data_IF_544514344093
#
_entry.id   IF_544514344093
#
_cell.length_a   1.000
_cell.length_b   1.000
_cell.length_c   1.000
_cell.angle_alpha   90.00
_cell.angle_beta   90.00
_cell.angle_gamma   90.00
#
_symmetry.space_group_name_H-M   'P 1'
#
loop_
_entity.id
_entity.type
_entity.pdbx_description
1 polymer ?
#
# COMPACT_ATOMS: atom_id res chain seq x y z
N UNK A 1 -21.80 25.93 16.76
CA UNK A 1 -20.85 25.32 17.36
C UNK A 1 -20.86 23.68 17.55
N UNK A 2 -19.96 23.01 17.55
CA UNK A 2 -19.33 21.48 17.07
C UNK A 2 -19.83 21.09 18.40
N UNK A 3 -20.66 20.25 19.02
CA UNK A 3 -21.02 19.27 20.01
C UNK A 3 -19.89 18.15 20.64
N UNK A 4 -19.20 18.18 21.57
CA UNK A 4 -18.66 17.44 22.19
C UNK A 4 -18.95 15.96 21.64
N UNK A 5 -18.14 15.18 21.74
CA UNK A 5 -17.87 13.81 21.74
C UNK A 5 -18.84 12.72 22.85
N UNK A 6 -19.46 11.96 22.64
CA UNK A 6 -19.46 11.26 24.01
C UNK A 6 -19.63 9.70 23.67
N UNK A 7 -19.99 8.87 24.29
CA UNK A 7 -19.72 7.69 23.76
C UNK A 7 -20.80 6.87 22.68
N UNK A 8 -22.70 7.26 22.52
CA UNK A 8 -22.86 6.96 21.43
C UNK A 8 -22.71 7.65 20.17
N UNK A 9 -21.93 8.91 20.09
CA UNK A 9 -22.02 10.27 19.09
C UNK A 9 -20.37 9.48 18.21
N UNK A 10 -19.26 8.96 19.32
CA UNK A 10 -18.12 8.44 18.91
C UNK A 10 -18.43 7.15 17.97
N UNK A 11 -19.38 6.13 18.58
CA UNK A 11 -20.01 5.46 17.65
C UNK A 11 -20.29 5.29 16.61
N UNK A 12 -21.19 6.66 16.44
CA UNK A 12 -21.74 6.74 15.12
C UNK A 12 -21.06 7.24 14.03
N UNK A 13 -19.88 8.00 14.45
CA UNK A 13 -18.85 8.48 13.65
C UNK A 13 -18.01 7.29 12.91
N UNK A 14 -17.46 6.48 14.08
CA UNK A 14 -17.04 4.82 13.68
C UNK A 14 -17.65 4.72 12.34
N UNK A 15 -19.20 4.33 12.83
CA UNK A 15 -19.89 3.63 11.75
C UNK A 15 -20.06 4.08 10.68
N UNK A 16 -20.41 5.26 10.40
CA UNK A 16 -20.40 6.33 9.56
C UNK A 16 -19.16 6.62 8.74
N UNK A 17 -17.97 5.74 9.45
CA UNK A 17 -16.51 5.93 8.91
C UNK A 17 -16.37 4.60 7.77
N UNK A 18 -16.70 3.65 8.79
CA UNK A 18 -16.91 2.22 8.02
C UNK A 18 -17.85 1.96 6.97
N UNK A 19 -19.16 2.77 6.79
CA UNK A 19 -19.62 2.56 5.71
C UNK A 19 -19.35 3.15 4.23
N UNK A 20 -18.82 4.26 4.64
CA UNK A 20 -18.03 4.64 3.59
C UNK A 20 -16.61 4.24 3.21
N UNK A 21 -15.80 3.63 3.93
CA UNK A 21 -14.30 3.73 3.21
C UNK A 21 -14.51 2.31 3.67
N UNK A 22 -13.57 1.39 3.16
CA UNK A 22 -12.33 0.28 3.15
C UNK A 22 -11.60 1.28 4.21
N UNK A 23 -11.48 0.51 5.00
CA UNK A 23 -10.63 0.58 5.65
C UNK A 23 -9.75 0.21 7.02
N UNK A 24 -8.63 0.07 7.48
CA UNK A 24 -8.23 -0.42 8.82
C UNK A 24 -8.11 -0.31 9.97
N UNK A 25 -8.08 -1.06 10.73
CA UNK A 25 -8.50 -0.51 12.45
C UNK A 25 -7.67 0.33 12.88
N UNK A 26 -6.07 0.51 12.40
CA UNK A 26 -4.95 1.60 12.15
C UNK A 26 -5.74 3.11 12.30
N UNK A 27 -6.14 3.24 10.84
CA UNK A 27 -6.86 4.44 10.39
C UNK A 27 -8.14 4.40 11.23
N UNK A 28 -8.99 4.02 11.70
CA UNK A 28 -9.75 4.13 12.48
C UNK A 28 -9.63 4.42 13.77
N UNK A 29 -8.33 4.00 14.35
CA UNK A 29 -7.97 4.54 15.08
C UNK A 29 -7.39 5.53 15.07
N UNK A 30 -6.60 6.12 14.25
CA UNK A 30 -6.19 7.56 13.57
C UNK A 30 -7.50 8.64 13.44
N UNK A 31 -8.54 8.00 12.80
CA UNK A 31 -10.04 8.60 12.17
C UNK A 31 -10.07 9.43 13.64
N UNK A 32 -10.81 8.50 14.58
CA UNK A 32 -11.35 9.11 15.54
C UNK A 32 -10.51 9.99 16.83
N UNK A 33 -9.50 9.19 17.06
CA UNK A 33 -8.20 9.86 17.74
C UNK A 33 -8.44 11.73 17.04
N UNK A 34 -8.33 11.75 15.89
CA UNK A 34 -8.42 13.00 15.17
C UNK A 34 -9.80 13.70 15.73
N UNK A 35 -10.71 13.09 15.43
CA UNK A 35 -12.06 13.72 15.72
C UNK A 35 -12.25 13.81 17.49
N UNK A 36 -11.46 13.41 18.18
CA UNK A 36 -11.67 13.40 19.72
C UNK A 36 -11.19 14.95 19.69
N UNK A 37 -9.65 15.18 19.47
CA UNK A 37 -8.93 16.66 19.46
C UNK A 37 -9.83 17.29 18.82
N UNK A 38 -10.50 17.03 17.80
CA UNK A 38 -11.28 18.60 16.76
C UNK A 38 -12.31 18.88 17.95
N UNK A 39 -13.12 17.83 18.56
CA UNK A 39 -14.14 18.35 18.82
C UNK A 39 -14.42 18.44 20.41
N UNK A 40 -13.46 17.28 21.62
CA UNK A 40 -13.31 17.69 22.40
C UNK A 40 -14.06 15.85 22.95
N UNK A 41 -14.55 15.93 24.34
CA UNK A 41 -14.56 14.54 25.08
C UNK A 41 -16.09 15.22 26.23
N UNK A 42 -17.13 14.91 26.21
CA UNK A 42 -17.91 15.23 27.17
C UNK A 42 -18.29 14.00 28.21
N UNK A 43 -17.71 12.64 28.17
CA UNK A 43 -18.43 11.78 29.61
C UNK A 43 -17.32 11.73 30.14
N UNK A 44 -17.42 11.11 31.66
CA UNK A 44 -16.99 11.23 32.55
C UNK A 44 -15.58 10.01 33.11
N UNK A 45 -15.82 9.30 31.68
CA UNK A 45 -14.77 8.19 31.48
C UNK A 45 -13.74 8.92 30.43
N UNK A 46 -12.72 8.33 30.27
CA UNK A 46 -11.61 8.45 29.33
C UNK A 46 -12.77 7.34 27.78
N UNK A 47 -12.00 7.95 26.55
CA UNK A 47 -12.55 7.28 25.70
C UNK A 47 -11.91 6.05 25.27
N UNK A 48 -12.13 4.83 25.47
CA UNK A 48 -11.88 3.67 25.14
C UNK A 48 -11.80 3.28 23.76
N UNK A 49 -10.98 3.81 22.91
CA UNK A 49 -10.81 3.63 21.13
C UNK A 49 -10.55 2.30 21.10
N UNK A 50 -9.57 1.63 21.91
CA UNK A 50 -9.17 0.19 21.70
C UNK A 50 -10.32 -1.24 21.67
N UNK A 51 -11.21 -0.89 22.84
CA UNK A 51 -12.50 -1.62 23.18
C UNK A 51 -13.27 -1.44 21.67
N UNK A 52 -13.57 0.36 21.42
CA UNK A 52 -14.45 0.10 20.50
C UNK A 52 -13.90 -0.13 19.26
N UNK A 53 -12.93 -0.25 18.37
CA UNK A 53 -12.13 -0.89 17.41
C UNK A 53 -12.34 -2.40 17.26
N UNK A 54 -11.64 -2.66 18.50
CA UNK A 54 -12.28 -4.47 18.60
C UNK A 54 -13.04 -4.92 18.15
N UNK A 55 -14.59 -4.28 18.92
CA UNK A 55 -15.76 -4.39 18.67
C UNK A 55 -15.85 -4.79 16.94
N UNK A 56 -15.37 -3.54 16.62
CA UNK A 56 -16.21 -3.53 15.09
C UNK A 56 -15.06 -4.56 14.10
N UNK A 57 -14.06 -4.79 14.74
CA UNK A 57 -13.26 -6.10 13.53
C UNK A 57 -14.38 -6.98 14.39
N UNK A 58 -14.37 -7.57 15.60
CA UNK A 58 -15.27 -8.57 15.67
C UNK A 58 -16.72 -8.73 14.63
N UNK A 59 -17.13 -7.34 14.94
CA UNK A 59 -18.49 -7.20 13.89
C UNK A 59 -18.31 -7.41 12.75
N UNK A 60 -16.70 -7.78 12.14
CA UNK A 60 -16.40 -7.44 10.62
C UNK A 60 -16.49 -6.55 9.52
N UNK A 61 -16.98 -5.11 10.71
CA UNK A 61 -17.02 -3.67 10.28
C UNK A 61 -15.59 -3.25 10.01
N UNK A 62 -14.38 -4.06 10.07
CA UNK A 62 -13.19 -3.47 9.81
C UNK A 62 -12.47 -5.15 9.48
N UNK A 63 -11.85 -4.99 7.91
CA UNK A 63 -10.97 -6.34 7.84
C UNK A 63 -9.84 -5.64 7.19
N UNK A 64 -8.32 -5.68 8.11
CA UNK A 64 -7.34 -5.54 7.84
C UNK A 64 -6.76 -6.37 6.84
N UNK A 65 -7.15 -7.70 6.74
CA UNK A 65 -6.27 -8.53 5.59
C UNK A 65 -7.18 -7.95 4.03
N UNK A 66 -8.54 -7.88 4.06
CA UNK A 66 -9.18 -7.50 3.28
C UNK A 66 -9.05 -6.20 2.08
N UNK A 67 -8.56 -5.32 3.32
CA UNK A 67 -7.83 -3.67 3.31
C UNK A 67 -6.59 -3.88 2.29
N UNK A 68 -5.63 -4.71 3.66
CA UNK A 68 -4.50 -5.25 2.76
C UNK A 68 -4.18 -5.65 1.52
N UNK A 69 -4.57 -6.30 1.03
CA UNK A 69 -4.75 -7.58 0.07
C UNK A 69 -5.73 -6.13 -1.39
N UNK A 70 -6.43 -5.52 -0.94
CA UNK A 70 -6.99 -4.73 -2.03
C UNK A 70 -6.13 -3.08 -2.45
N UNK A 71 -5.17 -3.17 -1.34
CA UNK A 71 -4.56 -1.89 -0.94
C UNK A 71 -3.41 -2.41 -1.82
N UNK A 72 -2.74 -3.46 -1.27
CA UNK A 72 -1.63 -4.14 -2.53
C UNK A 72 -1.78 -4.06 -3.80
N UNK A 73 -2.96 -5.16 -4.35
CA UNK A 73 -2.64 -5.03 -5.51
C UNK A 73 -3.19 -4.16 -6.57
N UNK A 74 -3.92 -2.69 -5.83
CA UNK A 74 -3.80 -1.42 -6.32
C UNK A 74 -2.87 -0.58 -6.74
N UNK A 75 -2.03 -0.94 -5.69
CA UNK A 75 -0.54 -0.12 -6.08
C UNK A 75 0.21 -0.77 -6.80
N UNK A 76 0.63 -2.38 -6.76
CA UNK A 76 0.91 -3.46 -8.34
C UNK A 76 0.45 -3.01 -9.07
N UNK A 77 -0.76 -2.53 -9.70
CA UNK A 77 -1.06 -2.25 -10.88
C UNK A 77 -1.14 -0.80 -10.93
N UNK A 78 -0.66 -0.07 -10.01
CA UNK A 78 0.22 1.44 -10.54
C UNK A 78 1.53 1.24 -10.55
N UNK A 79 2.45 0.22 -10.64
CA UNK A 79 3.29 0.22 -10.67
C UNK A 79 4.47 0.21 -9.52
N UNK A 80 3.73 -0.01 -8.39
CA UNK A 80 4.81 0.29 -6.93
C UNK A 80 4.97 -1.27 -6.29
N UNK A 81 6.21 -0.99 -6.30
CA UNK A 81 6.80 -2.60 -5.44
C UNK A 81 6.72 -2.84 -4.15
N UNK A 82 6.74 -3.73 -3.40
CA UNK A 82 6.38 -4.02 -2.34
C UNK A 82 7.23 -3.31 -0.70
N UNK A 83 8.43 -2.77 -0.93
CA UNK A 83 8.56 -2.21 -0.09
C UNK A 83 8.13 -1.03 0.22
N UNK A 84 7.05 0.36 -0.89
CA UNK A 84 6.59 0.68 -1.32
C UNK A 84 5.08 0.28 -0.58
N UNK A 85 4.41 -0.61 -0.77
CA UNK A 85 3.13 -1.23 -0.57
C UNK A 85 3.68 -1.79 1.25
N UNK A 86 3.91 -2.50 1.59
CA UNK A 86 4.75 -2.55 2.83
C UNK A 86 4.62 -1.03 3.58
N UNK A 87 5.27 -0.02 3.19
CA UNK A 87 5.50 1.13 4.19
C UNK A 87 4.07 1.90 4.15
N UNK A 88 2.94 1.56 2.95
CA UNK A 88 1.87 2.41 2.75
C UNK A 88 0.50 1.70 4.44
N UNK A 89 0.74 0.24 3.95
CA UNK A 89 0.35 -0.99 5.00
C UNK A 89 0.47 -0.04 6.66
N UNK A 90 1.92 -0.29 6.79
CA UNK A 90 2.60 0.46 8.24
C UNK A 90 1.69 1.47 8.60
N UNK A 91 1.71 2.68 7.67
CA UNK A 91 1.34 3.98 7.90
C UNK A 91 -0.19 3.93 7.78
N UNK A 92 -0.72 2.73 7.36
CA UNK A 92 -2.00 2.53 7.57
C UNK A 92 -2.55 1.53 9.12
N UNK A 93 -1.31 1.52 9.68
CA UNK A 93 -1.79 0.73 10.98
C UNK A 93 -2.04 -0.60 10.74
N UNK A 94 -1.74 -1.54 9.47
CA UNK A 94 -2.04 -3.13 9.03
C UNK A 94 -0.71 -3.76 10.46
N UNK A 95 -1.25 -5.03 10.86
CA UNK A 95 -0.08 -5.60 11.50
C UNK A 95 1.07 -6.33 10.26
N UNK A 96 1.89 -6.95 11.06
CA UNK A 96 2.96 -7.20 10.65
C UNK A 96 2.87 -8.48 9.95
N UNK A 97 2.30 -9.30 10.54
CA UNK A 97 1.68 -10.98 9.91
C UNK A 97 0.91 -10.32 8.16
N UNK A 98 -0.25 -9.70 8.79
CA UNK A 98 -1.12 -9.28 7.20
C UNK A 98 -0.51 -8.55 6.51
N UNK A 99 0.29 -7.36 6.76
CA UNK A 99 1.19 -7.03 5.47
C UNK A 99 2.37 -8.22 5.23
N UNK A 100 2.88 -9.19 6.05
CA UNK A 100 3.35 -10.39 4.88
C UNK A 100 2.82 -11.53 4.04
N UNK A 101 1.73 -11.56 4.56
CA UNK A 101 0.53 -12.44 4.05
C UNK A 101 0.49 -11.45 2.40
N UNK A 102 0.34 -10.69 2.38
CA UNK A 102 -0.05 -9.73 0.98
C UNK A 102 1.11 -9.22 0.32
N UNK A 103 2.65 -10.28 0.10
CA UNK A 103 3.94 -9.71 -0.20
C UNK A 103 3.61 -10.38 -1.59
N UNK A 104 4.03 -9.62 -2.93
CA UNK A 104 3.96 -10.11 -3.77
C UNK A 104 5.02 -11.72 -4.43
N UNK A 105 4.63 -12.46 -5.06
CA UNK A 105 5.65 -13.27 -6.06
C UNK A 105 6.41 -12.41 -6.51
N UNK A 106 7.26 -12.99 -6.52
CA UNK A 106 8.93 -12.77 -7.80
C UNK A 106 8.03 -12.39 -9.16
N UNK A 107 7.14 -12.77 -9.76
CA UNK A 107 6.05 -12.48 -10.64
C UNK A 107 5.20 -10.97 -10.50
N UNK A 108 4.76 -10.98 -9.39
CA UNK A 108 4.08 -9.84 -9.16
C UNK A 108 5.13 -8.59 -9.09
N UNK A 109 5.87 -8.79 -8.61
CA UNK A 109 7.33 -7.69 -8.32
C UNK A 109 7.19 -7.13 -9.38
N UNK A 110 8.08 -8.39 -10.35
CA UNK A 110 9.03 -7.96 -11.57
C UNK A 110 7.54 -7.50 -12.43
N UNK A 111 6.26 -7.95 -12.95
CA UNK A 111 5.18 -7.18 -13.40
C UNK A 111 5.16 -6.05 -12.90
N UNK A 112 4.82 -5.74 -11.55
CA UNK A 112 4.82 -4.21 -11.07
C UNK A 112 5.95 -3.25 -11.50
N UNK A 113 7.10 -3.74 -11.54
CA UNK A 113 8.06 -2.86 -12.00
C UNK A 113 8.26 -2.76 -13.51
N UNK A 114 8.11 -3.64 -14.41
CA UNK A 114 7.43 -3.54 -15.53
C UNK A 114 6.43 -2.19 -15.94
N UNK A 115 5.51 -2.63 -15.31
CA UNK A 115 4.32 -0.97 -15.25
C UNK A 115 4.88 0.20 -15.06
N UNK A 116 5.69 0.21 -14.42
CA UNK A 116 6.29 1.63 -13.69
C UNK A 116 7.45 1.75 -15.20
N UNK A 117 8.10 1.12 -15.07
CA UNK A 117 9.43 1.11 -16.53
C UNK A 117 8.17 1.71 -18.05
N UNK A 118 7.29 1.32 -18.33
CA UNK A 118 7.05 1.00 -19.41
C UNK A 118 6.06 2.61 -19.14
N UNK A 119 5.16 2.97 -18.24
CA UNK A 119 4.59 4.33 -17.81
C UNK A 119 5.64 5.36 -17.87
N UNK A 120 7.47 4.90 -17.35
CA UNK A 120 7.61 6.46 -17.32
C UNK A 120 8.94 6.35 -18.72
N UNK A 121 9.01 5.02 -19.06
CA UNK A 121 9.98 5.34 -20.29
C UNK A 121 10.99 4.94 -20.04
N UNK A 122 11.17 4.20 -19.14
CA UNK A 122 12.56 4.01 -18.18
C UNK A 122 13.30 2.62 -19.35
N UNK A 123 14.89 2.86 -19.18
CA UNK A 123 15.70 1.95 -20.01
C UNK A 123 15.17 2.01 -21.08
N UNK A 124 14.97 0.14 -22.20
CA UNK A 124 14.44 -0.16 -23.17
C UNK A 124 13.32 0.56 -23.62
N UNK A 125 12.30 1.06 -22.41
CA UNK A 125 11.19 1.80 -23.05
C UNK A 125 11.25 3.04 -23.37
N UNK A 126 12.47 3.78 -23.19
CA UNK A 126 12.77 5.08 -23.92
C UNK A 126 12.84 5.32 -25.02
N UNK A 127 12.96 6.37 -25.31
CA UNK A 127 13.47 6.53 -27.12
C UNK A 127 14.70 6.17 -27.67
N UNK A 128 15.46 6.71 -26.67
CA UNK A 128 16.85 6.26 -26.57
C UNK A 128 17.44 5.64 -25.57
N UNK A 129 17.91 4.99 -25.25
CA UNK A 129 19.12 4.35 -24.13
C UNK A 129 19.82 5.60 -23.60
N UNK A 130 19.68 5.37 -22.22
CA UNK A 130 19.87 6.48 -21.33
C UNK A 130 21.17 6.93 -20.69
N UNK A 131 21.34 7.80 -20.56
CA UNK A 131 23.35 8.30 -20.31
C UNK A 131 22.72 8.17 -18.79
N UNK A 132 24.43 7.76 -18.79
CA UNK A 132 24.76 7.96 -16.98
C UNK A 132 23.69 8.68 -16.00
N UNK A 133 23.60 9.64 -16.44
CA UNK A 133 22.85 10.34 -15.17
C UNK A 133 21.28 10.59 -15.31
N UNK A 134 21.10 10.39 -16.72
CA UNK A 134 19.31 9.83 -16.83
C UNK A 134 19.28 8.36 -16.12
N UNK A 135 20.28 7.66 -16.55
CA UNK A 135 20.15 6.07 -15.41
C UNK A 135 19.76 6.20 -14.00
N UNK A 136 21.08 6.99 -13.60
CA UNK A 136 20.64 7.34 -11.95
C UNK A 136 19.23 7.77 -11.68
N UNK A 137 19.13 8.00 -12.54
CA UNK A 137 17.82 9.04 -12.10
C UNK A 137 16.37 8.41 -12.20
N UNK A 138 16.61 7.07 -13.11
CA UNK A 138 15.77 6.69 -13.68
C UNK A 138 16.06 5.40 -12.37
N UNK A 139 17.06 4.61 -11.74
CA UNK A 139 17.42 4.20 -10.82
C UNK A 139 16.62 4.72 -9.63
N UNK A 140 16.64 5.67 -9.11
CA UNK A 140 16.22 6.36 -7.63
C UNK A 140 14.90 6.89 -7.65
N UNK A 141 14.63 6.59 -9.07
CA UNK A 141 12.71 6.61 -8.96
C UNK A 141 12.25 5.17 -8.82
N UNK A 142 12.66 4.35 -9.51
CA UNK A 142 12.35 2.88 -9.23
C UNK A 142 12.55 2.16 -7.75
N UNK A 143 14.03 2.71 -7.11
CA UNK A 143 13.82 2.24 -6.03
C UNK A 143 12.88 3.50 -4.88
N UNK A 144 12.85 4.47 -5.11
CA UNK A 144 11.29 5.39 -4.03
C UNK A 144 10.21 4.59 -4.71
N UNK A 145 9.85 4.14 -6.06
CA UNK A 145 8.25 3.28 -6.02
C UNK A 145 8.91 2.22 -5.21
N UNK A 146 9.43 1.51 -4.61
CA UNK A 146 9.99 0.57 -3.73
C UNK A 146 10.04 -0.68 -4.31
N UNK A 147 10.67 -1.16 -5.56
CA UNK A 147 11.01 -2.02 -6.22
C UNK A 147 12.98 -2.52 -5.59
N UNK A 148 12.83 -3.50 -5.65
CA UNK A 148 14.66 -4.01 -5.37
C UNK A 148 15.71 -3.37 -6.22
N UNK A 149 17.00 -3.22 -6.11
CA UNK A 149 17.80 -2.96 -6.56
C UNK A 149 18.28 -3.36 -8.26
N UNK A 150 18.33 -4.74 -7.63
CA UNK A 150 18.03 -5.90 -8.62
C UNK A 150 17.14 -5.95 -9.47
N UNK A 151 15.75 -5.64 -9.28
CA UNK A 151 14.94 -5.55 -10.20
C UNK A 151 15.18 -4.52 -10.92
N UNK A 152 15.48 -3.11 -10.43
CA UNK A 152 15.62 -1.88 -11.03
C UNK A 152 16.91 -1.87 -12.26
N UNK A 153 17.79 -2.77 -11.45
CA UNK A 153 18.93 -3.20 -12.67
C UNK A 153 18.68 -3.70 -14.17
N UNK A 154 18.04 -4.81 -13.44
CA UNK A 154 17.61 -5.88 -14.94
C UNK A 154 16.51 -5.03 -15.87
N UNK A 155 15.72 -4.46 -15.15
CA UNK A 155 14.76 -3.78 -16.09
C UNK A 155 15.82 -2.60 -16.87
N UNK A 156 16.34 -1.66 -16.03
CA UNK A 156 16.78 -0.31 -16.85
C UNK A 156 17.72 -0.76 -17.59
N UNK A 157 19.03 -1.67 -17.22
CA UNK A 157 20.34 -2.06 -18.24
C UNK A 157 20.05 -3.23 -19.21
N UNK A 158 18.52 -3.80 -19.68
CA UNK A 158 18.02 -4.64 -20.61
C UNK A 158 18.56 -3.89 -22.05
N UNK A 159 19.27 -4.78 -22.79
CA UNK A 159 19.10 -4.27 -23.97
C UNK A 159 18.55 -3.71 -25.13
N UNK A 160 17.38 -4.18 -24.34
CA UNK A 160 16.00 -4.26 -25.55
C UNK A 160 14.87 -4.50 -24.90
N UNK A 161 13.84 -3.92 -25.56
CA UNK A 161 12.08 -4.03 -24.68
C UNK A 161 11.86 -5.94 -24.78
N UNK A 162 12.31 -6.33 -25.87
CA UNK A 162 12.04 -8.40 -26.08
C UNK A 162 12.85 -8.59 -24.31
N UNK A 163 14.27 -8.26 -24.23
CA UNK A 163 14.84 -8.91 -23.13
C UNK A 163 14.47 -8.88 -21.86
N UNK A 164 13.73 -6.98 -21.94
CA UNK A 164 13.18 -7.02 -20.87
C UNK A 164 11.69 -7.62 -20.70
N UNK A 165 10.83 -7.67 -21.01
CA UNK A 165 10.08 -8.70 -21.41
C UNK A 165 9.72 -10.43 -21.00
N UNK A 166 10.80 -11.02 -21.71
CA UNK A 166 11.32 -12.35 -21.72
C UNK A 166 11.81 -12.77 -19.87
N UNK A 167 12.90 -11.65 -19.54
CA UNK A 167 12.89 -11.32 -17.77
C UNK A 167 11.64 -11.33 -17.36
N UNK A 168 10.52 -10.66 -17.46
CA UNK A 168 9.71 -10.88 -16.36
C UNK A 168 8.34 -12.23 -16.59
N UNK A 169 8.15 -12.89 -17.96
CA UNK A 169 7.92 -13.88 -18.18
C UNK A 169 8.70 -15.15 -17.43
N UNK A 170 10.10 -14.83 -17.10
CA UNK A 170 10.30 -15.84 -16.51
C UNK A 170 10.60 -16.23 -15.63
N UNK A 171 10.19 -15.34 -14.49
CA UNK A 171 9.33 -15.57 -13.17
C UNK A 171 7.95 -15.68 -12.95
N UNK A 172 7.29 -15.98 -14.27
CA UNK A 172 5.62 -16.58 -14.32
C UNK A 172 5.93 -18.01 -14.58
N UNK A 173 6.66 -18.91 -15.13
CA UNK A 173 6.64 -19.86 -15.72
C UNK A 173 7.17 -20.76 -14.56
N UNK A 174 7.88 -19.98 -12.85
CA UNK A 174 8.69 -20.90 -12.14
C UNK A 174 7.46 -20.80 -11.41
N UNK A 175 6.63 -19.99 -11.03
CA UNK A 175 5.50 -19.67 -10.20
C UNK A 175 4.02 -21.31 -10.60
N UNK A 176 4.39 -21.78 -11.44
CA UNK A 176 3.75 -23.13 -11.67
C UNK A 176 4.11 -24.56 -11.11
N UNK A 177 3.42 -24.87 -9.83
CA UNK A 177 4.01 -26.15 -9.31
C UNK A 177 3.80 -27.30 -10.10
#
# INVERSE_FOLDING_TARGET
MVKPLDPPRLEELALAYVARFATSAGKLGQYLKRKLRERGWEAADEPDLAALIERFVAAGYVDDAGFARGRASGLRRRGYGDRRIDQTLRGAGVGEEVRASVQGSEAAARGAALVLARKRRFGPFGAARPDPALRQKQFSAMLRAGHSLDTARKLIDAASEAEALEWVDEAAGDSEP
#
